data_IF_485593418000
#
_entry.id   IF_485593418000
#
_cell.length_a   1.000
_cell.length_b   1.000
_cell.length_c   1.000
_cell.angle_alpha   90.00
_cell.angle_beta   90.00
_cell.angle_gamma   90.00
#
_symmetry.space_group_name_H-M   'P 1'
#
loop_
_entity.id
_entity.type
_entity.pdbx_description
1 polymer ?
#
# COMPACT_ATOMS: atom_id res chain seq x y z
N UNK A 1 2.23 16.53 10.42
CA UNK A 1 3.55 16.31 10.30
C UNK A 1 3.24 15.31 8.68
N UNK A 2 4.17 15.28 7.93
CA UNK A 2 3.52 14.86 6.69
C UNK A 2 4.98 13.97 6.46
N UNK A 3 4.93 12.34 6.58
CA UNK A 3 5.47 11.59 6.64
C UNK A 3 6.09 11.12 5.12
N UNK A 4 7.24 11.32 4.58
CA UNK A 4 7.50 10.96 2.85
C UNK A 4 7.93 9.71 2.97
N UNK A 5 7.30 8.68 2.72
CA UNK A 5 7.92 7.26 2.63
C UNK A 5 8.71 7.05 1.99
N UNK A 6 9.71 6.08 2.21
CA UNK A 6 10.77 5.45 1.64
C UNK A 6 10.72 4.15 0.54
N UNK A 7 9.85 3.73 1.11
CA UNK A 7 9.00 2.29 0.56
C UNK A 7 7.64 2.22 0.86
N UNK A 8 7.61 1.47 -0.52
CA UNK A 8 5.83 0.86 -0.65
C UNK A 8 5.40 -0.81 -0.32
N UNK A 9 4.28 -1.17 0.48
CA UNK A 9 4.19 -2.22 0.56
C UNK A 9 3.00 -2.81 0.37
N UNK A 10 2.64 -3.60 -0.86
CA UNK A 10 1.55 -3.95 -0.61
C UNK A 10 1.29 -5.20 0.15
N UNK A 11 -0.03 -5.49 1.08
CA UNK A 11 -0.05 -7.00 1.67
C UNK A 11 -1.23 -7.35 0.91
N UNK A 12 -0.83 -8.66 0.07
CA UNK A 12 -1.84 -9.81 -0.21
C UNK A 12 -2.52 -10.18 0.94
N UNK A 13 -3.36 -11.59 0.22
CA UNK A 13 -4.15 -12.45 1.49
C UNK A 13 -2.41 -12.89 2.37
N UNK A 14 -3.22 -12.55 3.89
CA UNK A 14 -2.76 -13.27 4.97
C UNK A 14 -1.10 -12.30 4.99
N UNK A 15 -0.92 -11.20 4.48
CA UNK A 15 0.15 -10.76 4.65
C UNK A 15 -0.46 -9.09 5.57
N UNK A 16 -1.50 -9.23 5.91
CA UNK A 16 -2.36 -7.86 6.46
C UNK A 16 -1.64 -7.55 7.64
N UNK A 17 -1.12 -8.95 8.78
CA UNK A 17 -0.45 -8.57 9.94
C UNK A 17 0.84 -7.50 9.80
N UNK A 18 1.09 -7.04 8.52
CA UNK A 18 2.23 -6.30 8.79
C UNK A 18 2.05 -4.63 8.89
N UNK A 19 0.66 -4.24 8.39
CA UNK A 19 0.32 -2.99 8.97
C UNK A 19 0.38 -2.67 10.19
N UNK A 20 -0.22 -3.37 11.00
CA UNK A 20 -0.09 -3.46 12.77
C UNK A 20 1.29 -3.53 12.85
N UNK A 21 2.66 -3.52 12.69
CA UNK A 21 4.01 -3.30 13.12
C UNK A 21 3.99 -1.96 12.95
N UNK A 22 3.15 -1.41 12.07
CA UNK A 22 4.25 0.01 11.79
C UNK A 22 3.88 1.04 13.18
N UNK A 23 5.39 1.82 13.30
CA UNK A 23 4.96 2.91 14.50
C UNK A 23 4.76 4.37 14.14
N UNK A 24 3.97 4.71 14.80
CA UNK A 24 3.64 6.21 14.42
C UNK A 24 2.83 6.02 13.07
N UNK A 25 1.12 5.44 13.26
CA UNK A 25 0.71 5.28 12.21
C UNK A 25 -0.16 6.23 11.65
N UNK A 26 -0.21 6.94 10.70
CA UNK A 26 -1.32 7.45 9.90
C UNK A 26 -1.66 7.02 9.13
N UNK A 27 -3.04 6.31 9.41
CA UNK A 27 -3.78 5.52 8.81
C UNK A 27 -5.17 6.51 7.84
N UNK A 28 -5.47 6.08 6.48
CA UNK A 28 -6.41 6.26 5.52
C UNK A 28 -7.19 5.39 5.54
N UNK A 29 -8.41 5.04 5.38
CA UNK A 29 -9.14 4.22 4.90
C UNK A 29 -9.81 4.44 3.41
N UNK A 30 -9.33 3.18 2.95
CA UNK A 30 -9.88 3.04 1.21
C UNK A 30 -11.56 4.13 0.89
N UNK A 31 -12.13 3.94 1.90
CA UNK A 31 -12.87 4.95 1.85
C UNK A 31 -13.35 6.34 1.52
N UNK A 32 -12.12 6.70 2.44
CA UNK A 32 -11.99 7.85 2.66
C UNK A 32 -11.17 8.87 1.44
N UNK A 33 -10.53 7.68 0.54
CA UNK A 33 -9.67 8.46 -0.83
C UNK A 33 -10.48 8.34 -1.87
N UNK A 34 -10.92 9.15 -2.62
CA UNK A 34 -11.84 9.78 -3.55
C UNK A 34 -11.11 8.86 -4.58
N UNK A 35 -12.24 8.28 -5.20
CA UNK A 35 -12.01 7.36 -6.34
C UNK A 35 -12.02 5.75 -6.05
N UNK A 36 -10.95 5.57 -5.16
CA UNK A 36 -10.65 3.97 -4.23
C UNK A 36 -11.86 3.30 -3.92
N UNK A 37 -11.79 2.10 -4.40
CA UNK A 37 -12.55 1.49 -4.42
C UNK A 37 -12.86 0.53 -3.27
N UNK A 38 -13.92 0.63 -2.77
CA UNK A 38 -14.07 -0.44 -1.59
C UNK A 38 -13.98 -1.51 -1.31
N UNK A 39 -13.42 -2.67 -1.36
CA UNK A 39 -13.51 -4.09 -0.95
C UNK A 39 -14.64 -4.61 -0.63
N UNK A 40 -15.96 -4.93 -0.37
CA UNK A 40 -16.61 -6.09 0.32
C UNK A 40 -16.65 -7.19 0.77
N UNK A 41 -15.09 -7.75 0.85
CA UNK A 41 -14.65 -9.29 1.16
C UNK A 41 -13.97 -8.71 2.09
N UNK A 42 -15.02 -9.34 3.27
CA UNK A 42 -14.44 -9.34 4.62
C UNK A 42 -13.42 -9.44 4.96
N UNK A 43 -12.07 -10.44 4.45
CA UNK A 43 -11.05 -10.55 5.02
C UNK A 43 -9.94 -9.88 4.45
N UNK A 44 -10.10 -8.70 4.21
CA UNK A 44 -9.14 -7.71 3.83
C UNK A 44 -9.28 -6.02 4.68
N UNK A 45 -8.58 -6.06 5.76
CA UNK A 45 -8.81 -4.45 5.70
C UNK A 45 -8.10 -3.82 4.79
N UNK A 46 -8.89 -2.77 4.21
CA UNK A 46 -9.07 -1.88 3.22
C UNK A 46 -8.36 -0.12 3.60
N UNK A 47 -7.51 -0.20 4.32
CA UNK A 47 -6.24 0.99 4.57
C UNK A 47 -5.44 1.25 3.74
N UNK A 48 -4.53 2.44 3.59
CA UNK A 48 -3.65 3.11 3.55
C UNK A 48 -2.68 3.19 4.78
N UNK A 49 -1.45 2.90 4.91
CA UNK A 49 -0.75 2.60 6.54
C UNK A 49 0.58 3.73 6.28
N UNK A 50 0.59 5.21 6.60
CA UNK A 50 1.64 5.66 6.78
C UNK A 50 2.93 5.40 8.18
N UNK A 51 4.05 5.26 8.00
CA UNK A 51 4.57 5.60 9.47
C UNK A 51 5.69 4.99 9.17
N UNK A 52 6.75 4.62 10.48
CA UNK A 52 7.98 3.93 10.50
C UNK A 52 7.84 1.77 10.49
N UNK A 53 8.56 1.08 9.92
CA UNK A 53 8.76 0.01 10.03
C UNK A 53 10.66 -0.25 10.51
N UNK A 54 10.45 -1.00 11.05
CA UNK A 54 12.60 -1.07 11.11
C UNK A 54 13.28 0.05 11.05
N UNK A 55 12.34 0.83 11.42
CA UNK A 55 13.52 2.85 11.09
C UNK A 55 13.05 3.25 9.60
N UNK A 56 12.46 2.32 8.44
CA UNK A 56 12.50 3.18 7.40
C UNK A 56 10.42 3.50 7.30
N UNK A 57 10.64 4.82 6.54
CA UNK A 57 9.84 5.29 6.70
C UNK A 57 8.24 4.62 5.14
N UNK A 58 7.44 3.97 5.64
CA UNK A 58 6.76 2.68 4.61
C UNK A 58 5.40 4.12 4.50
N UNK A 59 4.39 3.48 3.33
CA UNK A 59 3.64 3.48 3.01
C UNK A 59 2.97 1.98 2.66
N UNK A 60 2.12 1.38 3.63
CA UNK A 60 1.61 -0.18 3.07
C UNK A 60 0.14 -0.10 2.87
N UNK A 61 -0.12 -0.65 2.05
CA UNK A 61 -1.83 -0.68 1.42
C UNK A 61 -2.26 -2.31 2.05
N UNK A 62 -2.87 -2.44 3.01
CA UNK A 62 -3.27 -3.02 3.34
C UNK A 62 -4.71 -3.87 2.31
N UNK A 63 -4.81 -4.79 1.67
CA UNK A 63 -6.07 -5.29 0.54
C UNK A 63 -5.60 -5.21 -0.98
N UNK A 64 -5.88 -5.76 -1.71
CA UNK A 64 -5.80 -5.59 -3.06
C UNK A 64 -7.05 -5.59 -4.08
N UNK A 65 -7.23 -4.65 -4.61
CA UNK A 65 -8.27 -4.50 -5.87
C UNK A 65 -8.16 -6.06 -6.77
N UNK A 66 -8.79 -7.20 -6.84
CA UNK A 66 -9.02 -8.19 -7.22
C UNK A 66 -9.98 -7.87 -8.90
N UNK A 67 -9.88 -7.97 -10.19
CA UNK A 67 -10.25 -8.26 -11.47
C UNK A 67 -12.10 -9.25 -11.36
N UNK A 68 -11.77 -9.93 -10.51
CA UNK A 68 -13.14 -10.82 -10.34
C UNK A 68 -14.36 -9.95 -9.33
N UNK A 69 -13.67 -8.96 -8.83
CA UNK A 69 -14.47 -8.00 -7.57
C UNK A 69 -15.86 -6.99 -8.63
N UNK A 70 -15.41 -7.35 -9.92
CA UNK A 70 -15.61 -5.79 -11.38
C UNK A 70 -15.05 -4.83 -11.27
N UNK A 71 -14.24 -4.74 -11.01
CA UNK A 71 -12.83 -3.76 -10.70
C UNK A 71 -12.47 -3.73 -12.72
N UNK A 72 -12.36 -2.16 -12.91
CA UNK A 72 -11.77 -2.40 -14.43
C UNK A 72 -10.34 -2.62 -14.27
N UNK A 73 -9.19 -3.26 -15.07
CA UNK A 73 -8.09 -3.33 -15.25
C UNK A 73 -7.01 -2.21 -14.79
N UNK A 74 -7.61 -1.10 -15.31
CA UNK A 74 -7.26 0.04 -15.17
C UNK A 74 -6.63 0.47 -13.53
N UNK A 75 -8.12 0.23 -13.07
CA UNK A 75 -8.37 0.42 -11.39
C UNK A 75 -6.98 -0.85 -10.74
N UNK A 76 -7.34 -1.72 -10.88
CA UNK A 76 -5.65 -3.21 -10.39
C UNK A 76 -4.69 -2.28 -11.01
N UNK A 77 -4.92 -1.92 -12.34
CA UNK A 77 -3.15 -1.35 -12.17
C UNK A 77 -2.66 0.04 -11.60
N UNK A 78 -3.37 0.53 -10.99
CA UNK A 78 -3.26 1.79 -10.87
C UNK A 78 -2.73 1.77 -8.80
N UNK A 79 -3.71 0.62 -8.42
CA UNK A 79 -3.02 0.44 -7.36
C UNK A 79 -1.75 -0.28 -7.16
N UNK A 80 -0.74 -0.86 -7.88
CA UNK A 80 0.06 -1.24 -8.19
C UNK A 80 1.36 0.09 -8.74
N UNK A 81 0.55 0.33 -9.33
CA UNK A 81 1.63 2.00 -9.34
C UNK A 81 1.61 2.78 -8.68
N UNK A 82 0.51 2.72 -7.52
CA UNK A 82 1.01 3.51 -6.36
C UNK A 82 2.11 3.10 -5.32
N UNK A 83 2.30 2.19 -5.22
CA UNK A 83 2.93 1.71 -4.47
C UNK A 83 4.81 1.42 -4.95
N UNK A 84 4.63 1.26 -6.61
CA UNK A 84 6.00 1.99 -7.54
C UNK A 84 5.99 3.18 -7.62
N UNK A 85 5.26 4.11 -7.88
CA UNK A 85 5.79 5.71 -7.05
C UNK A 85 6.11 5.95 -6.11
N UNK A 86 5.89 5.23 -5.35
CA UNK A 86 7.07 5.70 -3.78
C UNK A 86 8.76 5.05 -3.91
N UNK A 87 8.56 4.03 -4.84
CA UNK A 87 10.19 3.73 -4.73
C UNK A 87 10.83 4.56 -5.73
N UNK A 88 10.10 5.85 -6.49
CA UNK A 88 11.67 6.95 -6.89
C UNK A 88 11.66 7.69 -6.74
N UNK A 89 12.58 7.37 -6.03
CA UNK A 89 14.62 8.26 -5.55
C UNK A 89 15.06 7.14 -6.48
N UNK A 90 15.53 7.86 -7.50
CA UNK A 90 16.59 7.02 -8.33
C UNK A 90 17.61 5.91 -7.38
N UNK A 91 17.50 5.18 -6.88
CA UNK A 91 18.24 4.10 -6.54
C UNK A 91 18.32 2.44 -7.06
N UNK A 92 18.86 2.66 -8.46
CA UNK A 92 19.16 1.16 -9.00
C UNK A 92 19.70 0.61 -7.85
N UNK A 93 19.55 -0.81 -7.59
CA UNK A 93 20.23 -1.70 -6.92
C UNK A 93 20.99 -1.90 -8.12
N UNK A 94 22.39 -1.77 -7.98
CA UNK A 94 23.16 -2.69 -8.64
C UNK A 94 23.57 -4.02 -8.08
N UNK A 95 23.13 -5.16 -8.78
CA UNK A 95 23.64 -6.45 -8.52
C UNK A 95 24.89 -6.59 -8.24
N UNK A 96 25.88 -6.41 -7.25
CA UNK A 96 27.36 -6.81 -7.44
C UNK A 96 28.00 -8.06 -8.23
N UNK A 97 28.49 -8.14 -9.58
CA UNK A 97 28.99 -8.68 -10.44
C UNK A 97 30.81 -8.40 -10.21
#
# INVERSE_FOLDING_TARGET
>A
NFIKPTYGIICGSGLGTIGEAVNDPFIIEYSDIPHFPTTSVGSHRSRMIFGKLGGASVMVMQGRFHSYEGHSIHMVMDNEKMAIRIETPKQRIKSKG
#
